data_IF_248997291202
#
_entry.id   IF_248997291202
#
_cell.length_a   1.000
_cell.length_b   1.000
_cell.length_c   1.000
_cell.angle_alpha   90.00
_cell.angle_beta   90.00
_cell.angle_gamma   90.00
#
_symmetry.space_group_name_H-M   'P 1'
#
loop_
_entity.id
_entity.type
_entity.pdbx_description
1 polymer ?
#
# COMPACT_ATOMS: atom_id res chain seq x y z
N UNK A 1 8.35 -24.95 -15.10
CA UNK A 1 8.18 -24.37 -16.41
C UNK A 1 9.13 -23.35 -16.55
N UNK A 2 10.34 -23.10 -17.63
CA UNK A 2 11.03 -22.39 -17.32
C UNK A 2 11.34 -22.16 -19.17
N UNK A 3 10.30 -20.97 -19.89
CA UNK A 3 10.54 -21.54 -21.23
C UNK A 3 11.37 -20.00 -21.66
N UNK A 4 12.65 -20.39 -22.28
CA UNK A 4 13.58 -19.32 -22.54
C UNK A 4 13.09 -18.94 -23.83
N UNK A 5 13.36 -17.04 -23.63
CA UNK A 5 13.07 -17.01 -25.04
C UNK A 5 14.83 -16.87 -25.78
N UNK A 6 14.92 -18.22 -26.64
CA UNK A 6 15.54 -17.90 -27.82
C UNK A 6 15.35 -16.71 -28.60
N UNK A 7 16.12 -15.34 -28.98
CA UNK A 7 15.90 -14.75 -29.76
C UNK A 7 17.20 -15.28 -30.68
N UNK A 8 16.89 -15.15 -32.21
CA UNK A 8 17.84 -15.69 -32.80
C UNK A 8 18.71 -14.84 -33.64
N UNK A 9 20.01 -15.48 -33.56
CA UNK A 9 21.16 -14.31 -34.15
C UNK A 9 21.24 -14.17 -35.70
N UNK A 10 21.70 -13.59 -36.69
CA UNK A 10 21.63 -13.24 -37.86
C UNK A 10 23.08 -13.99 -38.20
N UNK A 11 23.66 -14.51 -39.04
CA UNK A 11 24.77 -14.64 -39.65
C UNK A 11 25.37 -13.86 -40.69
N UNK A 12 26.03 -13.41 -41.09
CA UNK A 12 27.10 -12.12 -41.82
C UNK A 12 27.49 -12.80 -42.99
N UNK A 13 26.83 -12.21 -44.31
CA UNK A 13 27.94 -12.73 -45.53
C UNK A 13 27.56 -11.08 -46.42
N UNK A 14 28.58 -11.08 -47.53
CA UNK A 14 29.29 -9.73 -47.73
C UNK A 14 28.91 -9.01 -49.00
N UNK A 15 30.06 -8.14 -48.50
CA UNK A 15 30.44 -6.75 -49.52
C UNK A 15 30.43 -6.96 -51.15
N UNK A 16 30.04 -6.22 -52.09
CA UNK A 16 31.42 -5.32 -53.01
C UNK A 16 31.46 -4.25 -52.82
N UNK A 17 32.48 -3.68 -52.93
CA UNK A 17 32.60 -2.57 -53.23
C UNK A 17 33.14 -1.36 -54.53
N UNK A 18 33.57 -0.25 -54.02
CA UNK A 18 33.76 1.14 -55.31
C UNK A 18 33.90 2.22 -54.40
N UNK A 19 34.99 2.53 -54.30
CA UNK A 19 36.20 4.08 -54.73
C UNK A 19 35.28 5.72 -54.34
N UNK A 20 35.53 5.96 -53.27
CA UNK A 20 35.90 7.42 -53.81
C UNK A 20 36.01 8.77 -52.37
N UNK A 21 37.05 8.98 -52.28
CA UNK A 21 38.13 10.10 -51.59
C UNK A 21 37.74 10.25 -49.77
N UNK A 22 38.91 11.04 -49.78
CA UNK A 22 39.29 11.81 -48.30
C UNK A 22 38.86 13.27 -48.31
N UNK A 23 38.59 13.83 -47.08
CA UNK A 23 39.90 14.09 -46.13
C UNK A 23 39.32 14.24 -44.76
N UNK A 24 40.43 14.07 -44.37
CA UNK A 24 40.70 13.47 -42.70
C UNK A 24 40.03 14.68 -42.22
N UNK A 25 39.84 14.57 -40.52
CA UNK A 25 39.77 15.97 -39.97
C UNK A 25 40.02 15.05 -38.45
N UNK A 26 40.94 15.88 -37.53
CA UNK A 26 41.75 15.60 -36.33
C UNK A 26 40.48 16.61 -35.52
N UNK A 27 40.14 15.68 -34.50
CA UNK A 27 39.03 16.08 -33.03
C UNK A 27 38.62 15.03 -32.46
N UNK A 28 38.12 15.10 -31.43
CA UNK A 28 38.73 15.37 -29.96
C UNK A 28 38.99 14.73 -29.47
N UNK A 29 39.46 13.89 -28.30
CA UNK A 29 39.81 13.07 -26.97
C UNK A 29 38.22 13.75 -26.07
N UNK A 30 37.30 13.16 -26.11
CA UNK A 30 36.33 13.15 -24.82
C UNK A 30 36.39 12.00 -24.15
N UNK A 31 36.78 12.39 -22.85
CA UNK A 31 37.18 11.77 -21.96
C UNK A 31 35.32 11.24 -21.08
N UNK A 32 35.41 9.71 -21.67
CA UNK A 32 33.55 9.51 -20.99
C UNK A 32 34.00 9.53 -19.92
N UNK A 33 33.41 10.19 -19.41
CA UNK A 33 33.04 10.46 -17.41
C UNK A 33 32.29 8.78 -17.69
N UNK A 34 32.74 7.58 -17.37
CA UNK A 34 31.97 6.45 -16.67
C UNK A 34 31.28 6.85 -14.91
N UNK A 35 30.06 7.13 -15.39
CA UNK A 35 29.62 7.23 -14.65
C UNK A 35 28.91 5.89 -13.74
N UNK A 36 29.30 5.33 -12.57
CA UNK A 36 29.11 3.83 -12.34
C UNK A 36 27.90 4.09 -11.98
N UNK A 37 27.46 2.74 -13.04
CA UNK A 37 25.64 2.44 -13.40
C UNK A 37 25.49 1.40 -11.71
N UNK A 38 25.18 1.99 -10.94
CA UNK A 38 24.77 0.99 -9.50
C UNK A 38 24.49 -0.17 -10.03
N UNK A 39 24.32 -1.62 -10.05
CA UNK A 39 23.92 -2.58 -10.46
C UNK A 39 22.57 -3.13 -9.88
N UNK A 40 21.50 -3.06 -10.75
CA UNK A 40 20.51 -3.06 -10.69
C UNK A 40 19.84 -4.28 -9.52
N UNK A 41 19.32 -4.34 -8.83
CA UNK A 41 19.15 -5.16 -7.92
C UNK A 41 18.40 -6.20 -8.48
N UNK A 42 19.48 -7.65 -7.76
CA UNK A 42 19.11 -8.93 -8.66
C UNK A 42 18.50 -9.11 -7.37
N UNK A 43 17.14 -9.51 -7.99
CA UNK A 43 15.62 -10.64 -7.39
C UNK A 43 16.12 -11.74 -7.70
N UNK A 44 16.78 -12.81 -6.45
CA UNK A 44 16.29 -14.29 -6.76
C UNK A 44 15.08 -14.62 -6.50
N UNK A 45 14.70 -15.03 -7.79
CA UNK A 45 13.05 -15.73 -7.77
C UNK A 45 13.07 -17.14 -6.99
N UNK A 46 12.74 -16.87 -5.96
CA UNK A 46 12.59 -18.56 -5.19
C UNK A 46 11.22 -19.12 -4.83
N UNK A 47 10.74 -20.21 -5.36
CA UNK A 47 9.21 -20.49 -5.14
C UNK A 47 9.31 -21.89 -4.92
N UNK A 48 10.57 -22.17 -3.93
CA UNK A 48 10.89 -23.54 -3.46
C UNK A 48 9.67 -23.77 -2.28
N UNK A 49 9.30 -22.74 -1.61
CA UNK A 49 8.72 -23.07 -0.56
C UNK A 49 7.93 -21.56 -0.29
N UNK A 50 6.79 -21.62 0.35
CA UNK A 50 5.63 -20.34 0.89
C UNK A 50 6.91 -19.33 1.16
N UNK A 51 7.50 -19.34 1.94
CA UNK A 51 8.29 -18.64 3.03
C UNK A 51 9.39 -17.50 1.90
N UNK A 52 9.83 -18.31 1.15
CA UNK A 52 10.70 -18.24 0.29
C UNK A 52 10.68 -16.83 -0.83
N UNK A 53 9.09 -17.67 -1.52
CA UNK A 53 8.16 -16.77 -1.88
C UNK A 53 7.30 -15.64 -1.57
N UNK A 54 7.17 -15.64 -0.21
CA UNK A 54 6.84 -14.59 0.35
C UNK A 54 7.80 -13.08 0.65
N UNK A 55 9.07 -14.03 0.60
CA UNK A 55 9.84 -13.16 1.15
C UNK A 55 10.49 -12.37 -0.37
N UNK A 56 10.39 -12.75 -1.58
CA UNK A 56 10.64 -12.71 -3.28
C UNK A 56 9.31 -11.61 -3.13
N UNK A 57 8.23 -11.43 -2.89
CA UNK A 57 7.16 -11.21 -3.32
C UNK A 57 7.58 -9.44 -2.19
N UNK A 58 7.83 -9.69 -0.52
CA UNK A 58 7.86 -8.43 -0.10
C UNK A 58 9.39 -7.85 -1.02
N UNK A 59 10.47 -8.46 -1.47
CA UNK A 59 12.00 -7.96 -1.94
C UNK A 59 10.90 -6.58 -3.46
N UNK A 60 10.05 -7.63 -4.15
CA UNK A 60 9.92 -7.02 -5.59
C UNK A 60 9.14 -6.06 -4.68
N UNK A 61 7.75 -6.15 -3.77
CA UNK A 61 7.43 -4.66 -3.47
C UNK A 61 8.34 -3.60 -3.08
N UNK A 62 8.78 -4.19 -2.13
CA UNK A 62 9.91 -2.66 -1.86
C UNK A 62 10.85 -1.97 -3.18
N UNK A 63 10.91 -2.97 -3.89
CA UNK A 63 11.43 -2.40 -5.17
C UNK A 63 10.59 -1.48 -6.04
N UNK A 64 9.57 -1.86 -6.10
CA UNK A 64 8.40 -1.20 -6.83
C UNK A 64 7.93 0.27 -5.72
N UNK A 65 7.64 -0.13 -4.12
CA UNK A 65 7.77 1.18 -3.78
C UNK A 65 8.81 2.59 -3.36
N UNK A 66 10.02 1.88 -4.26
CA UNK A 66 11.15 2.95 -4.13
C UNK A 66 11.11 3.44 -5.34
N UNK A 67 10.68 2.97 -6.47
CA UNK A 67 10.89 3.33 -7.71
C UNK A 67 9.69 4.08 -8.14
N UNK A 68 8.50 3.81 -7.43
CA UNK A 68 7.04 4.46 -7.66
C UNK A 68 6.46 4.22 -7.03
N UNK A 69 6.57 5.08 -5.33
CA UNK A 69 6.00 5.77 -4.35
C UNK A 69 4.60 6.39 -4.62
N UNK A 70 4.40 6.73 -5.82
CA UNK A 70 2.78 6.95 -5.98
C UNK A 70 1.97 5.96 -7.12
N UNK A 71 2.65 5.07 -7.31
CA UNK A 71 2.25 3.64 -7.99
C UNK A 71 1.70 2.75 -6.80
N UNK A 72 0.77 2.19 -6.99
CA UNK A 72 -0.63 1.28 -5.80
C UNK A 72 0.10 -0.15 -5.60
N UNK A 73 0.98 -0.52 -6.99
CA UNK A 73 1.04 -1.90 -7.32
C UNK A 73 1.83 -2.22 -6.32
N UNK A 74 3.36 -1.70 -5.74
CA UNK A 74 3.92 -2.04 -4.67
C UNK A 74 3.27 -2.75 -3.41
N UNK A 75 2.28 -1.50 -3.23
CA UNK A 75 1.45 -1.49 -1.77
C UNK A 75 0.67 -2.76 -1.81
N UNK A 76 -0.10 -2.56 -3.15
CA UNK A 76 -1.02 -3.96 -3.32
C UNK A 76 0.23 -5.44 -2.98
N UNK A 77 1.02 -5.34 -4.11
CA UNK A 77 1.91 -6.52 -3.53
C UNK A 77 2.44 -6.84 -2.19
N UNK A 78 2.60 -5.89 -1.19
CA UNK A 78 2.98 -6.21 0.15
C UNK A 78 2.14 -6.73 0.82
N UNK A 79 0.54 -6.43 0.50
CA UNK A 79 -0.41 -6.86 0.91
C UNK A 79 -0.85 -8.39 0.56
N UNK A 80 -0.63 -8.33 -0.59
CA UNK A 80 -0.68 -9.85 -0.70
C UNK A 80 0.06 -10.57 -0.22
N UNK A 81 1.55 -10.63 -0.40
CA UNK A 81 2.77 -11.35 0.29
C UNK A 81 2.48 -11.66 1.32
N UNK A 82 2.04 -10.45 2.13
CA UNK A 82 1.60 -10.33 3.85
C UNK A 82 0.18 -11.40 4.29
N UNK A 83 -0.48 -11.47 3.81
CA UNK A 83 -2.04 -11.59 3.63
C UNK A 83 -2.45 -13.18 3.10
N UNK A 84 -1.82 -13.96 2.17
CA UNK A 84 -1.72 -15.16 0.77
C UNK A 84 -1.85 -16.30 2.12
N UNK A 85 -1.35 -16.34 2.60
CA UNK A 85 -1.29 -17.54 3.83
C UNK A 85 -2.02 -17.77 5.53
N UNK A 86 -2.38 -16.77 5.30
CA UNK A 86 -3.27 -16.65 6.18
C UNK A 86 -4.79 -16.64 5.56
N UNK A 87 -5.04 -18.37 6.07
CA UNK A 87 -6.38 -18.80 5.16
C UNK A 87 -7.78 -18.66 6.39
N UNK A 88 -7.21 -18.91 7.87
CA UNK A 88 -8.47 -18.96 9.10
C UNK A 88 -7.39 -17.96 9.84
N UNK A 89 -8.59 -17.52 10.77
CA UNK A 89 -8.64 -16.84 12.22
C UNK A 89 -7.35 -17.37 12.96
N UNK A 90 -7.34 -16.35 13.76
CA UNK A 90 -6.15 -16.83 14.99
C UNK A 90 -7.07 -17.63 16.05
N UNK A 91 -6.99 -18.90 16.49
CA UNK A 91 -7.23 -19.72 17.82
C UNK A 91 -7.71 -18.45 18.71
N UNK A 92 -8.77 -18.22 19.41
CA UNK A 92 -9.39 -17.55 20.08
C UNK A 92 -9.98 -18.03 21.83
N UNK A 93 -10.02 -17.17 22.78
CA UNK A 93 -9.97 -17.67 23.74
C UNK A 93 -12.01 -17.34 23.74
N UNK A 94 -12.36 -17.90 24.75
CA UNK A 94 -14.02 -17.85 25.02
C UNK A 94 -14.37 -15.97 24.76
N UNK A 95 -13.43 -15.17 25.28
CA UNK A 95 -13.64 -13.51 25.52
C UNK A 95 -13.39 -12.99 24.28
N UNK A 96 -12.95 -13.74 23.41
CA UNK A 96 -12.14 -13.24 21.52
C UNK A 96 -10.87 -13.02 22.05
N UNK A 97 -10.13 -12.86 22.25
CA UNK A 97 -8.66 -12.71 22.85
C UNK A 97 -8.00 -14.21 21.87
N UNK A 98 -6.97 -13.60 21.43
CA UNK A 98 -5.88 -14.48 20.94
C UNK A 98 -4.55 -14.21 21.44
N UNK A 99 -3.52 -15.30 21.44
CA UNK A 99 -2.36 -15.31 22.48
C UNK A 99 -1.43 -14.52 21.24
N UNK A 100 -2.14 -13.60 20.13
CA UNK A 100 -1.01 -12.50 19.75
C UNK A 100 -0.45 -11.65 20.50
N UNK A 101 0.00 -10.90 20.66
CA UNK A 101 0.97 -9.80 20.89
C UNK A 101 0.33 -8.30 20.21
N UNK A 102 -0.54 -7.53 20.77
CA UNK A 102 -0.57 -6.57 19.86
C UNK A 102 0.71 -5.28 19.68
N UNK A 103 0.78 -4.27 18.68
CA UNK A 103 2.14 -3.43 18.60
C UNK A 103 1.61 -2.33 19.77
N UNK A 104 3.04 -1.81 20.71
CA UNK A 104 3.39 -1.46 21.56
C UNK A 104 2.15 -0.06 21.71
N UNK A 105 1.58 0.44 22.52
CA UNK A 105 0.28 1.67 22.45
C UNK A 105 1.34 3.13 22.68
N UNK A 106 2.60 2.89 22.81
CA UNK A 106 3.83 3.93 23.12
C UNK A 106 4.38 4.34 22.17
N UNK A 107 4.39 2.98 20.98
CA UNK A 107 4.74 2.91 19.34
C UNK A 107 3.65 3.78 18.62
N UNK A 108 2.32 3.41 19.01
CA UNK A 108 1.31 3.62 18.06
C UNK A 108 1.32 5.21 18.92
N UNK A 109 1.15 5.58 19.78
CA UNK A 109 0.77 6.92 19.94
C UNK A 109 1.96 7.90 19.12
N UNK A 110 3.03 7.21 19.43
CA UNK A 110 4.12 8.21 18.80
C UNK A 110 3.90 8.25 17.24
N UNK A 111 3.53 7.45 16.18
CA UNK A 111 3.03 7.16 15.31
C UNK A 111 2.02 8.38 15.00
N UNK A 112 0.78 8.28 16.06
CA UNK A 112 -0.26 9.38 15.73
C UNK A 112 0.35 11.15 15.82
N UNK A 113 1.20 10.70 16.73
CA UNK A 113 1.86 12.28 16.87
C UNK A 113 2.54 12.91 16.17
N UNK A 114 3.45 12.09 15.07
CA UNK A 114 4.03 12.58 14.31
C UNK A 114 3.03 12.46 12.77
N UNK A 115 2.19 12.60 12.84
CA UNK A 115 1.05 12.30 11.77
C UNK A 115 0.94 13.52 11.37
N UNK A 116 0.92 14.52 11.89
CA UNK A 116 0.62 16.31 11.89
C UNK A 116 1.83 16.02 11.15
N UNK A 117 2.95 16.08 10.73
CA UNK A 117 3.88 16.55 9.94
C UNK A 117 4.52 15.06 9.14
N UNK A 118 3.90 14.25 8.83
CA UNK A 118 3.99 13.27 8.53
C UNK A 118 4.98 13.39 6.87
N UNK A 119 6.08 12.61 6.84
CA UNK A 119 6.95 12.46 6.38
C UNK A 119 7.18 10.73 5.33
N UNK A 120 8.32 10.83 4.42
CA UNK A 120 8.51 9.55 4.03
C UNK A 120 9.22 8.22 4.85
N UNK A 121 9.66 8.89 5.87
CA UNK A 121 10.32 8.00 7.00
C UNK A 121 9.07 7.56 8.52
N UNK A 122 8.48 8.44 8.29
CA UNK A 122 7.29 7.80 9.45
C UNK A 122 6.31 6.90 8.56
N UNK A 123 6.36 7.05 7.28
CA UNK A 123 5.77 5.86 6.53
C UNK A 123 6.40 4.88 6.66
N UNK A 124 7.38 4.67 6.05
CA UNK A 124 8.31 3.63 5.81
C UNK A 124 8.20 2.74 7.41
N UNK A 125 8.36 3.45 8.24
CA UNK A 125 8.64 3.06 9.86
C UNK A 125 7.05 2.56 10.30
N UNK A 126 6.27 2.72 9.65
CA UNK A 126 4.97 2.01 9.51
C UNK A 126 4.67 0.86 8.75
N UNK A 127 5.01 1.25 7.81
CA UNK A 127 5.08 -0.07 6.47
C UNK A 127 5.77 -1.48 7.40
N UNK A 128 7.14 -0.95 7.93
CA UNK A 128 7.75 -1.86 8.68
C UNK A 128 7.25 -2.92 10.04
N UNK A 129 6.56 -2.16 10.56
CA UNK A 129 5.61 -2.15 12.13
C UNK A 129 4.39 -3.29 11.38
N UNK A 130 3.80 -2.84 10.15
CA UNK A 130 2.26 -3.13 9.44
C UNK A 130 2.65 -5.53 9.04
N UNK A 131 3.90 -5.09 8.22
CA UNK A 131 5.00 -6.64 7.95
C UNK A 131 5.04 -7.44 9.08
N UNK A 132 5.68 -6.93 10.23
CA UNK A 132 5.70 -7.56 11.45
C UNK A 132 4.35 -8.03 12.39
N UNK A 133 3.34 -7.37 12.52
CA UNK A 133 1.95 -7.50 12.98
C UNK A 133 0.95 -7.38 11.93
N UNK A 134 0.53 -8.75 11.01
CA UNK A 134 -0.39 -8.86 9.95
C UNK A 134 -1.34 -8.77 10.63
N UNK A 135 -1.91 -8.66 12.01
CA UNK A 135 -3.58 -8.87 12.49
C UNK A 135 -3.78 -7.53 12.90
N UNK A 136 -2.79 -6.33 12.80
CA UNK A 136 -2.75 -4.84 12.96
C UNK A 136 -3.32 -3.93 12.38
N UNK A 137 -4.52 -4.25 11.88
CA UNK A 137 -5.30 -3.70 10.96
C UNK A 137 -5.14 -2.20 11.14
N UNK A 138 -5.20 -1.25 12.36
CA UNK A 138 -5.26 0.25 12.83
C UNK A 138 -4.24 1.05 12.20
N UNK A 139 -2.62 -0.28 12.11
CA UNK A 139 -1.48 0.19 11.43
C UNK A 139 -2.15 0.17 9.76
N UNK A 140 -2.91 -0.28 8.85
CA UNK A 140 -2.62 -0.22 7.43
C UNK A 140 -3.90 1.36 7.42
N UNK A 141 -4.80 1.67 8.35
CA UNK A 141 -5.51 2.82 8.38
C UNK A 141 -4.75 3.86 8.67
N UNK A 142 -3.33 4.14 9.34
CA UNK A 142 -2.70 5.01 9.78
C UNK A 142 -1.63 5.15 8.64
N UNK A 143 -1.30 3.90 7.95
CA UNK A 143 -0.67 4.01 6.74
C UNK A 143 -1.04 4.73 5.25
N UNK A 144 -2.36 4.55 5.40
CA UNK A 144 -3.36 5.07 4.10
C UNK A 144 -3.86 6.36 4.40
N UNK A 145 -3.67 6.87 5.73
CA UNK A 145 -3.41 8.55 6.03
C UNK A 145 -2.49 9.40 6.12
N UNK A 146 -1.18 8.23 6.73
CA UNK A 146 0.27 9.13 6.22
C UNK A 146 0.38 9.21 4.64
N UNK A 147 -0.17 8.21 3.96
CA UNK A 147 -0.47 8.22 2.34
C UNK A 147 -1.02 9.61 1.53
N UNK A 148 -2.48 9.60 2.21
CA UNK A 148 -2.90 10.67 1.46
C UNK A 148 -2.59 12.14 2.31
N UNK A 149 -1.38 12.66 3.40
CA UNK A 149 -1.30 13.22 3.79
C UNK A 149 0.24 13.65 2.67
N UNK A 150 0.77 12.88 2.54
CA UNK A 150 2.29 13.00 1.12
C UNK A 150 1.31 13.21 0.11
N UNK A 151 0.41 13.25 -0.22
CA UNK A 151 -0.59 13.39 -1.68
C UNK A 151 -0.45 12.01 -2.25
N UNK A 152 -0.21 10.77 -2.31
CA UNK A 152 -0.12 9.70 -2.39
C UNK A 152 -1.47 9.23 -2.67
N UNK A 153 -3.27 9.44 -2.95
CA UNK A 153 -4.25 9.16 -2.43
C UNK A 153 -4.62 7.63 -3.23
N UNK A 154 -4.33 7.68 -4.82
CA UNK A 154 -4.50 6.39 -5.00
C UNK A 154 -3.71 5.30 -4.46
N UNK A 155 -2.95 5.43 -3.69
CA UNK A 155 -2.21 4.52 -2.61
C UNK A 155 -2.77 4.30 -1.45
N UNK A 156 -3.31 5.71 -0.86
CA UNK A 156 -3.61 5.47 0.19
C UNK A 156 -5.62 4.59 0.58
N UNK A 157 -6.31 4.94 -0.84
CA UNK A 157 -7.30 4.12 -1.94
C UNK A 157 -7.04 2.37 -1.31
N UNK A 158 -5.99 2.25 -2.42
CA UNK A 158 -5.66 0.49 -2.39
C UNK A 158 -5.14 0.45 -1.57
N UNK A 159 -4.41 0.78 -0.18
CA UNK A 159 -4.27 -0.07 0.87
C UNK A 159 -5.86 -0.59 1.74
N UNK A 160 -6.70 0.75 1.38
CA UNK A 160 -8.30 0.34 2.27
C UNK A 160 -8.74 -0.84 1.53
N UNK A 161 -8.42 -0.71 0.44
CA UNK A 161 -9.20 -1.66 -1.00
C UNK A 161 -8.76 -3.11 -0.63
N UNK A 162 -7.08 -3.36 -0.18
CA UNK A 162 -6.68 -4.42 0.63
C UNK A 162 -7.05 -5.02 1.80
N UNK A 163 -7.54 -4.11 2.69
CA UNK A 163 -8.07 -4.23 3.72
C UNK A 163 -9.06 -4.56 3.96
N UNK A 164 -10.16 -4.02 2.99
CA UNK A 164 -11.78 -4.95 2.92
C UNK A 164 -11.23 -6.31 2.27
N UNK A 165 -10.98 -6.22 1.23
CA UNK A 165 -10.69 -7.55 0.55
C UNK A 165 -10.38 -8.88 1.76
N UNK A 166 -9.30 -8.28 2.46
CA UNK A 166 -8.83 -9.37 3.81
C UNK A 166 -10.28 -9.47 4.66
N UNK A 167 -10.98 -8.51 4.89
CA UNK A 167 -12.02 -8.20 6.13
C UNK A 167 -13.17 -9.12 5.20
N UNK A 168 -13.71 -9.37 3.90
CA UNK A 168 -14.47 -9.96 3.40
C UNK A 168 -14.17 -11.31 3.27
N UNK A 169 -12.60 -12.10 3.15
CA UNK A 169 -12.52 -13.14 3.43
C UNK A 169 -12.21 -13.65 4.41
N UNK A 170 -12.02 -13.25 5.43
CA UNK A 170 -11.95 -13.68 6.93
C UNK A 170 -12.88 -12.56 7.93
N UNK A 171 -14.04 -12.30 8.38
CA UNK A 171 -15.51 -11.48 8.45
C UNK A 171 -14.86 -11.44 10.32
N UNK A 172 -14.90 -12.72 10.50
CA UNK A 172 -14.69 -12.40 12.24
C UNK A 172 -13.56 -12.06 12.82
N UNK A 173 -12.58 -11.70 11.63
CA UNK A 173 -11.21 -11.09 11.96
C UNK A 173 -11.56 -9.52 13.14
N UNK A 174 -13.34 -8.91 13.42
CA UNK A 174 -13.46 -7.84 13.18
C UNK A 174 -13.94 -7.85 14.47
N UNK A 175 -14.20 -9.09 15.25
CA UNK A 175 -14.40 -9.32 16.69
C UNK A 175 -13.79 -10.15 17.34
N UNK A 176 -11.97 -10.22 16.83
CA UNK A 176 -10.81 -10.85 17.63
C UNK A 176 -10.14 -9.69 18.45
N UNK A 177 -9.66 -9.79 19.59
CA UNK A 177 -8.73 -9.18 20.22
C UNK A 177 -7.09 -9.73 20.70
N UNK A 178 -6.06 -8.75 20.69
CA UNK A 178 -4.74 -9.37 21.40
C UNK A 178 -5.19 -9.62 22.25
N UNK A 179 -3.76 -10.14 23.13
CA UNK A 179 -3.73 -10.75 24.66
C UNK A 179 -3.82 -9.76 25.42
N UNK A 180 -3.61 -8.40 25.32
CA UNK A 180 -4.00 -7.47 25.99
C UNK A 180 -5.33 -6.60 25.88
N UNK A 181 -6.31 -7.19 25.52
CA UNK A 181 -7.66 -6.98 25.00
C UNK A 181 -7.50 -5.87 23.81
N UNK A 182 -6.52 -5.54 23.36
CA UNK A 182 -6.86 -4.48 22.80
C UNK A 182 -7.28 -5.07 21.08
N UNK A 183 -8.36 -4.50 20.36
CA UNK A 183 -8.89 -4.73 19.58
C UNK A 183 -8.44 -4.93 18.19
N UNK A 184 -8.42 -5.82 17.02
CA UNK A 184 -7.67 -6.14 15.45
C UNK A 184 -8.08 -4.81 14.88
N UNK A 185 -8.70 -4.14 15.13
CA UNK A 185 -9.58 -3.37 14.13
C UNK A 185 -10.68 -2.48 15.25
N UNK A 186 -9.85 -0.88 15.43
CA UNK A 186 -10.64 -0.21 16.65
C UNK A 186 -12.09 0.28 15.47
N UNK A 187 -12.83 1.15 16.64
CA UNK A 187 -14.20 1.68 15.50
C UNK A 187 -13.39 2.95 14.83
N UNK A 188 -12.94 3.53 14.59
CA UNK A 188 -12.41 4.77 13.80
C UNK A 188 -11.81 3.75 12.65
N UNK A 189 -10.72 2.58 12.53
CA UNK A 189 -10.96 1.84 11.52
C UNK A 189 -11.81 2.00 10.56
N UNK A 190 -12.72 1.34 11.70
CA UNK A 190 -13.88 0.36 10.68
C UNK A 190 -14.59 1.73 9.97
N UNK A 191 -14.98 2.58 11.03
CA UNK A 191 -15.36 3.83 10.25
C UNK A 191 -14.60 4.23 8.85
N UNK A 192 -13.49 4.71 8.63
CA UNK A 192 -12.97 4.75 7.99
C UNK A 192 -12.74 3.85 6.57
N UNK A 193 -13.15 2.52 6.83
CA UNK A 193 -13.45 1.16 5.94
C UNK A 193 -15.25 1.44 5.10
N UNK A 194 -15.62 2.00 6.27
CA UNK A 194 -17.11 1.93 5.50
C UNK A 194 -17.07 3.02 4.73
N UNK A 195 -16.51 4.38 5.13
CA UNK A 195 -16.61 5.88 4.17
C UNK A 195 -16.21 5.59 2.79
N UNK A 196 -16.85 5.62 2.23
CA UNK A 196 -17.23 5.36 0.43
C UNK A 196 -16.30 6.46 -0.06
N UNK A 197 -15.45 6.54 -0.62
CA UNK A 197 -14.42 7.45 -1.16
C UNK A 197 -15.34 7.92 -2.30
N UNK A 198 -16.62 7.93 -2.66
CA UNK A 198 -17.68 8.46 -3.68
C UNK A 198 -19.37 8.64 -2.99
N UNK A 199 -18.47 9.26 -1.34
CA UNK A 199 -19.58 10.60 -0.75
C UNK A 199 -19.40 11.68 -1.10
N UNK A 200 -20.09 12.39 -2.02
CA UNK A 200 -20.19 13.46 -2.93
C UNK A 200 -20.90 13.82 -1.42
N UNK A 201 -20.71 14.96 -1.34
CA UNK A 201 -21.16 15.95 -0.25
C UNK A 201 -22.97 16.44 -1.28
N UNK A 202 -23.42 15.79 -0.81
CA UNK A 202 -24.97 16.30 -0.98
C UNK A 202 -25.44 17.62 -0.91
N UNK A 203 -25.73 18.23 -1.80
CA UNK A 203 -25.59 19.85 -1.70
C UNK A 203 -26.53 20.01 -0.11
N UNK A 204 -26.05 20.72 1.01
CA UNK A 204 -26.43 21.00 2.08
C UNK A 204 -27.96 22.47 2.33
N UNK A 205 -28.23 21.80 0.88
CA UNK A 205 -29.40 22.76 0.26
C UNK A 205 -31.27 21.95 0.91
N UNK A 206 -30.79 20.61 0.74
CA UNK A 206 -32.45 20.28 0.89
C UNK A 206 -32.63 19.83 2.57
N UNK A 207 -31.63 19.47 3.64
CA UNK A 207 -31.83 19.67 4.78
C UNK A 207 -32.19 21.09 5.23
N UNK A 208 -32.11 21.61 5.29
CA UNK A 208 -32.11 23.37 4.90
C UNK A 208 -33.82 23.37 5.18
N UNK A 209 -33.92 23.36 3.93
CA UNK A 209 -35.83 23.55 3.64
C UNK A 209 -36.78 22.81 4.39
N UNK A 210 -36.48 21.15 4.75
CA UNK A 210 -37.08 20.41 5.19
C UNK A 210 -37.26 20.69 7.11
N UNK A 211 -35.90 21.29 7.86
CA UNK A 211 -35.63 22.18 8.94
C UNK A 211 -36.37 23.49 9.29
N UNK A 212 -36.48 24.19 8.03
CA UNK A 212 -37.33 25.46 8.34
C UNK A 212 -39.00 25.18 7.81
N UNK A 213 -39.47 24.40 7.33
CA UNK A 213 -40.50 24.09 6.87
C UNK A 213 -40.81 23.30 8.86
N UNK A 214 -39.96 22.36 9.31
CA UNK A 214 -40.88 21.82 10.56
C UNK A 214 -41.00 23.17 11.31
N UNK A 215 -39.89 24.03 11.65
CA UNK A 215 -39.90 25.43 12.58
C UNK A 215 -41.16 25.87 12.03
N UNK A 216 -41.39 26.54 11.03
CA UNK A 216 -42.82 26.90 10.33
C UNK A 216 -43.88 26.35 10.90
N UNK A 217 -44.37 25.15 10.98
CA UNK A 217 -44.96 24.50 11.08
C UNK A 217 -45.68 24.58 12.90
N UNK A 218 -44.14 24.58 13.67
CA UNK A 218 -44.23 24.61 15.16
C UNK A 218 -44.80 26.28 15.58
N UNK A 219 -44.60 26.85 14.73
CA UNK A 219 -44.79 28.14 15.09
C UNK A 219 -46.00 28.42 14.81
N UNK A 220 -47.14 28.22 13.75
CA UNK A 220 -48.46 28.12 13.67
C UNK A 220 -49.34 27.27 14.35
N UNK A 221 -48.91 26.28 14.94
CA UNK A 221 -49.60 25.44 16.27
C UNK A 221 -48.99 25.84 17.31
N UNK A 222 -49.14 26.92 17.99
CA UNK A 222 -49.20 26.90 19.71
C UNK A 222 -49.98 25.91 20.21
N UNK A 223 -48.65 25.35 21.45
CA UNK A 223 -49.02 24.42 22.39
C UNK A 223 -50.61 25.15 23.13
N UNK A 224 -51.62 23.89 23.13
CA UNK A 224 -52.68 24.19 23.41
C UNK A 224 -52.64 23.21 24.28
#
# INVERSE_FOLDING_TARGET
YQRAFNRAAPAPVPTPAASGSSPQTTATSESGVTQPSAPAPQIVIDSHDDKAWRDTLLKVAAILCERQPDSPQGYRLRRHALWQNITSTPQAESDGRTPLAAVSADMVADYHAQLGSADMALWQQVEKSVLLAPYWLDGHCLSAQTALRLGYKQVADAIRDEVIRFLERLPQLTGLLFNDHTPFISEQTKQWLAASPDAKVAPVAQIGEESKAARACFAEQGLE
#
